data_IF_467596541972
#
_entry.id   IF_467596541972
#
_cell.length_a   1.000
_cell.length_b   1.000
_cell.length_c   1.000
_cell.angle_alpha   90.00
_cell.angle_beta   90.00
_cell.angle_gamma   90.00
#
_symmetry.space_group_name_H-M   'P 1'
#
loop_
_entity.id
_entity.type
_entity.pdbx_description
1 polymer ?
#
# COMPACT_ATOMS: atom_id res chain seq x y z
N UNK A 1 -5.82 -42.20 -40.74
CA UNK A 1 -5.05 -43.09 -39.71
C UNK A 1 -5.86 -42.03 -38.49
N UNK A 2 -6.57 -42.59 -37.54
CA UNK A 2 -6.99 -42.64 -36.31
C UNK A 2 -7.53 -40.95 -35.77
N UNK A 3 -8.33 -40.10 -36.43
CA UNK A 3 -9.08 -40.21 -35.13
C UNK A 3 -9.10 -40.44 -33.79
N UNK A 4 -9.12 -39.58 -32.27
CA UNK A 4 -10.03 -39.85 -31.56
C UNK A 4 -10.75 -38.06 -31.38
N UNK A 5 -11.93 -38.27 -31.47
CA UNK A 5 -13.05 -37.08 -30.94
C UNK A 5 -13.52 -37.35 -29.87
N UNK A 6 -13.50 -36.12 -28.60
CA UNK A 6 -14.50 -35.65 -28.07
C UNK A 6 -14.83 -36.82 -27.26
N UNK A 7 -15.15 -36.74 -25.74
CA UNK A 7 -16.45 -35.57 -25.10
C UNK A 7 -16.65 -34.83 -23.67
N UNK A 8 -17.10 -33.64 -23.54
CA UNK A 8 -18.21 -33.54 -22.97
C UNK A 8 -19.07 -34.45 -21.68
N UNK A 9 -19.00 -33.76 -20.82
CA UNK A 9 -20.43 -34.24 -19.97
C UNK A 9 -20.21 -33.87 -18.26
N UNK A 10 -20.71 -32.24 -18.30
CA UNK A 10 -21.25 -32.38 -17.39
C UNK A 10 -22.11 -33.65 -16.08
N UNK A 11 -21.15 -33.32 -14.82
CA UNK A 11 -22.11 -33.52 -13.32
C UNK A 11 -21.86 -32.60 -12.95
N UNK A 12 -22.64 -31.51 -12.53
CA UNK A 12 -24.01 -31.38 -11.77
C UNK A 12 -23.44 -31.34 -10.47
N UNK A 13 -23.62 -30.37 -9.59
CA UNK A 13 -24.42 -30.05 -8.35
C UNK A 13 -23.67 -30.68 -6.78
N UNK A 14 -22.95 -29.65 -6.33
CA UNK A 14 -22.39 -29.53 -5.49
C UNK A 14 -22.69 -27.78 -4.51
N UNK A 15 -23.62 -27.68 -3.85
CA UNK A 15 -23.59 -26.64 -3.15
C UNK A 15 -23.77 -25.10 -3.84
N UNK A 16 -25.31 -24.79 -4.40
CA UNK A 16 -26.41 -23.93 -4.09
C UNK A 16 -26.06 -23.86 -1.98
N UNK A 17 -25.61 -22.91 -1.69
CA UNK A 17 -25.78 -22.65 0.12
C UNK A 17 -24.34 -21.85 0.51
N UNK A 18 -23.93 -20.57 0.34
CA UNK A 18 -23.62 -19.39 1.25
C UNK A 18 -24.08 -18.51 0.75
N UNK A 19 -24.97 -17.73 0.31
CA UNK A 19 -25.41 -16.37 0.60
C UNK A 19 -24.46 -15.53 -0.77
N UNK A 20 -24.79 -15.73 -1.53
CA UNK A 20 -24.75 -14.57 -2.73
C UNK A 20 -24.97 -13.61 -2.07
N UNK A 21 -24.49 -12.85 -0.60
CA UNK A 21 -24.80 -11.48 -0.29
C UNK A 21 -24.03 -11.05 -1.69
N UNK A 22 -24.38 -10.17 -2.43
CA UNK A 22 -24.13 -9.17 -3.08
C UNK A 22 -23.83 -8.26 -1.76
N UNK A 23 -22.53 -8.11 -1.59
CA UNK A 23 -21.90 -7.32 -0.68
C UNK A 23 -21.41 -6.21 -2.10
N UNK A 24 -21.84 -5.94 -2.65
CA UNK A 24 -21.91 -4.52 -3.52
C UNK A 24 -21.34 -3.34 -2.64
N UNK A 25 -19.95 -3.18 -3.05
CA UNK A 25 -19.35 -2.09 -1.99
C UNK A 25 -19.89 -0.88 -2.33
N UNK A 26 -20.56 -0.27 -1.77
CA UNK A 26 -20.89 0.86 -1.65
C UNK A 26 -20.21 1.83 -1.68
N UNK A 27 -19.40 2.37 -2.81
CA UNK A 27 -18.62 3.00 -3.07
C UNK A 27 -19.21 4.50 -2.84
N UNK A 28 -19.84 5.03 -1.64
CA UNK A 28 -20.08 6.36 -1.15
C UNK A 28 -19.76 6.95 -1.36
N UNK A 29 -20.00 8.08 -1.60
CA UNK A 29 -18.91 9.25 -1.79
C UNK A 29 -18.53 9.84 0.03
N UNK A 30 -17.78 9.20 0.17
CA UNK A 30 -16.99 9.96 2.21
C UNK A 30 -17.17 11.26 2.20
N UNK A 31 -17.83 11.60 3.44
CA UNK A 31 -18.23 12.99 3.82
C UNK A 31 -16.69 13.39 3.96
N UNK A 32 -16.13 14.59 3.90
CA UNK A 32 -14.96 15.05 4.80
C UNK A 32 -14.98 14.86 5.82
N UNK A 33 -15.36 14.96 6.84
CA UNK A 33 -15.54 14.69 8.37
C UNK A 33 -15.34 13.38 8.89
N UNK A 34 -15.43 12.34 8.14
CA UNK A 34 -16.10 10.95 8.29
C UNK A 34 -14.44 10.38 8.13
N UNK A 35 -13.86 11.15 6.72
CA UNK A 35 -12.35 10.71 6.38
C UNK A 35 -11.73 11.21 7.89
N UNK A 36 -11.35 12.27 7.99
CA UNK A 36 -11.02 12.95 9.21
C UNK A 36 -11.21 12.29 10.39
N UNK A 37 -12.38 12.31 10.46
CA UNK A 37 -12.75 11.19 12.13
C UNK A 37 -11.92 9.70 11.95
N UNK A 38 -12.10 9.12 10.91
CA UNK A 38 -11.42 7.94 10.49
C UNK A 38 -9.76 7.95 10.81
N UNK A 39 -9.07 8.79 10.05
CA UNK A 39 -7.95 9.81 10.34
C UNK A 39 -7.15 9.53 12.02
N UNK A 40 -8.27 10.55 12.46
CA UNK A 40 -7.80 10.72 13.87
C UNK A 40 -7.91 9.41 14.94
N UNK A 41 -9.05 8.70 14.54
CA UNK A 41 -9.33 7.23 15.32
C UNK A 41 -8.45 6.52 15.19
N UNK A 42 -7.56 6.02 14.01
CA UNK A 42 -6.42 4.79 13.75
C UNK A 42 -5.14 6.02 13.95
N UNK A 43 -5.00 7.13 14.14
CA UNK A 43 -3.64 7.54 14.25
C UNK A 43 -3.47 7.52 16.31
N UNK A 44 -4.50 7.78 17.15
CA UNK A 44 -4.67 8.03 18.33
C UNK A 44 -4.37 5.87 18.66
N UNK A 45 -5.19 4.84 17.97
CA UNK A 45 -4.83 3.48 18.48
C UNK A 45 -3.76 2.98 17.91
N UNK A 46 -2.38 3.56 16.88
CA UNK A 46 -1.40 3.59 16.47
C UNK A 46 -0.46 3.80 16.97
N UNK A 47 -0.44 5.40 17.76
CA UNK A 47 0.24 6.11 18.90
C UNK A 47 0.43 4.90 19.92
N UNK A 48 -1.10 4.40 20.27
CA UNK A 48 -1.09 4.17 21.87
C UNK A 48 -0.43 2.16 21.57
N UNK A 49 -0.48 1.86 20.16
CA UNK A 49 -0.53 0.27 20.00
C UNK A 49 1.14 0.51 20.12
N UNK A 50 2.15 1.23 19.47
CA UNK A 50 3.32 1.62 19.90
C UNK A 50 4.32 2.25 20.66
N UNK A 51 3.12 2.51 22.03
CA UNK A 51 3.34 2.86 22.92
C UNK A 51 4.29 4.27 23.24
N UNK A 52 4.36 5.04 21.84
CA UNK A 52 5.08 5.97 21.72
C UNK A 52 6.21 5.94 21.40
N UNK A 53 6.74 5.00 20.95
CA UNK A 53 8.07 4.80 20.94
C UNK A 53 8.68 5.17 19.38
N UNK A 54 10.12 5.84 19.45
CA UNK A 54 11.30 6.31 18.63
C UNK A 54 11.59 4.96 17.61
N UNK A 55 11.77 5.02 17.12
CA UNK A 55 11.38 5.70 15.35
C UNK A 55 9.44 5.79 15.08
N UNK A 56 9.35 4.29 15.50
CA UNK A 56 8.06 3.52 15.05
C UNK A 56 6.72 4.57 15.09
N UNK A 57 6.64 5.66 16.08
CA UNK A 57 5.45 6.67 15.86
C UNK A 57 5.45 7.49 14.44
N UNK A 58 6.93 7.64 13.94
CA UNK A 58 7.20 8.93 13.18
C UNK A 58 6.56 8.21 12.12
N UNK A 59 6.94 6.90 11.85
CA UNK A 59 6.77 5.80 10.58
C UNK A 59 5.33 5.93 10.45
N UNK A 60 4.25 5.41 11.93
CA UNK A 60 2.87 5.01 11.16
C UNK A 60 2.24 6.48 11.16
N UNK A 61 2.89 7.64 11.57
CA UNK A 61 1.99 9.07 11.12
C UNK A 61 2.23 9.24 9.61
N UNK A 62 3.15 8.82 8.96
CA UNK A 62 3.90 9.73 7.88
C UNK A 62 3.11 8.46 6.94
N UNK A 63 2.93 7.40 6.83
CA UNK A 63 2.38 6.14 6.39
C UNK A 63 0.67 6.62 6.56
N UNK A 64 -0.03 6.93 7.53
CA UNK A 64 -1.16 7.66 7.57
C UNK A 64 -1.21 8.77 7.18
N UNK A 65 -0.02 9.63 6.83
CA UNK A 65 -0.49 10.59 5.54
C UNK A 65 -0.08 10.63 4.34
N UNK A 66 0.35 9.79 4.19
CA UNK A 66 0.98 9.06 3.01
C UNK A 66 -0.58 8.45 2.54
N UNK A 67 -1.15 7.53 3.40
CA UNK A 67 -2.18 6.74 2.61
C UNK A 67 -4.04 7.66 2.40
N UNK A 68 -3.60 9.05 3.76
CA UNK A 68 -4.68 9.43 3.47
C UNK A 68 -4.53 10.54 2.63
N UNK A 69 -3.38 11.07 1.87
CA UNK A 69 -2.83 12.26 1.38
C UNK A 69 -3.21 11.96 -0.52
N UNK A 70 -2.74 10.39 -0.81
CA UNK A 70 -2.44 10.19 -1.81
C UNK A 70 -4.01 10.36 -2.82
N UNK A 71 -4.20 11.63 -3.46
CA UNK A 71 -5.71 12.03 -3.96
C UNK A 71 -5.74 11.66 -5.56
N UNK A 72 -5.02 10.32 -6.25
CA UNK A 72 -4.46 10.07 -6.93
C UNK A 72 -5.86 9.15 -7.55
N UNK A 73 -7.48 9.03 -6.88
CA UNK A 73 -8.12 8.94 -7.58
C UNK A 73 -8.78 7.22 -7.45
N UNK A 74 -7.96 6.45 -6.78
CA UNK A 74 -7.92 5.34 -6.19
C UNK A 74 -8.28 4.59 -4.85
N UNK A 75 -7.74 5.24 -4.26
CA UNK A 75 -8.33 4.43 -2.92
C UNK A 75 -10.32 4.89 -2.28
N UNK A 76 -10.59 3.68 -2.94
CA UNK A 76 -11.70 3.76 -2.36
C UNK A 76 -12.03 3.48 -0.67
N UNK A 77 -12.23 4.48 -0.06
CA UNK A 77 -12.57 4.28 1.54
C UNK A 77 -13.34 3.33 1.80
N UNK A 78 -12.94 2.41 2.66
CA UNK A 78 -13.67 1.19 3.20
C UNK A 78 -13.26 1.40 4.88
N UNK A 79 -14.84 1.85 5.15
CA UNK A 79 -15.25 1.88 6.60
C UNK A 79 -14.74 0.74 7.25
N UNK A 80 -15.17 -0.37 6.91
CA UNK A 80 -15.14 -1.39 7.26
C UNK A 80 -13.68 -2.14 7.60
N UNK A 81 -12.71 -1.61 6.70
CA UNK A 81 -11.31 -2.38 6.61
C UNK A 81 -10.91 -1.26 7.71
N UNK A 82 -10.87 0.23 7.84
CA UNK A 82 -10.60 0.58 8.51
C UNK A 82 -11.07 0.25 10.29
N UNK A 83 -11.97 -0.37 10.44
CA UNK A 83 -12.82 -0.95 11.22
C UNK A 83 -11.92 -1.93 12.12
N UNK A 84 -11.60 -2.97 10.94
CA UNK A 84 -10.74 -3.99 11.40
C UNK A 84 -9.35 -3.68 12.16
N UNK A 85 -8.56 -2.65 11.31
CA UNK A 85 -7.23 -2.33 11.21
C UNK A 85 -7.14 -1.46 12.97
N UNK A 86 -8.16 -0.52 13.44
CA UNK A 86 -8.88 -0.17 14.56
C UNK A 86 -8.60 -1.18 15.41
N UNK A 87 -9.44 -2.23 15.33
CA UNK A 87 -9.27 -3.74 16.25
C UNK A 87 -7.97 -4.09 15.97
N UNK A 88 -7.60 -4.19 15.30
CA UNK A 88 -5.64 -4.78 15.49
C UNK A 88 -4.62 -3.83 15.96
N UNK A 89 -5.11 -2.98 16.36
CA UNK A 89 -3.85 -1.80 17.14
C UNK A 89 -4.65 -1.82 18.01
N UNK A 90 -5.25 -2.06 19.01
CA UNK A 90 -6.18 -1.74 19.69
C UNK A 90 -5.23 -2.97 20.91
N UNK A 91 -5.96 -4.50 19.74
CA UNK A 91 -5.51 -5.59 20.24
C UNK A 91 -3.66 -5.37 20.66
N UNK A 92 -2.78 -4.69 19.73
CA UNK A 92 -1.61 -4.25 19.45
C UNK A 92 -1.05 -3.64 20.66
N UNK A 93 -2.26 -2.73 21.28
CA UNK A 93 -1.92 -1.76 22.60
C UNK A 93 -2.24 -2.61 24.02
N UNK A 94 -3.41 -3.50 23.85
CA UNK A 94 -3.62 -3.99 25.14
C UNK A 94 -2.48 -4.89 25.39
N UNK A 95 -2.22 -5.88 24.25
CA UNK A 95 -1.21 -7.23 25.05
C UNK A 95 -0.08 -7.02 24.31
N UNK A 96 1.12 -7.51 24.67
CA UNK A 96 2.66 -7.58 23.82
C UNK A 96 2.28 -9.02 23.35
N UNK A 97 1.12 -9.37 22.76
CA UNK A 97 1.04 -10.74 21.44
C UNK A 97 1.55 -10.46 20.49
N UNK A 98 1.21 -11.40 19.76
CA UNK A 98 1.55 -11.59 18.07
C UNK A 98 1.59 -10.02 17.25
N UNK A 99 0.61 -9.41 17.44
CA UNK A 99 -0.10 -8.25 17.13
C UNK A 99 0.93 -7.28 17.24
N UNK A 100 1.78 -7.24 18.55
CA UNK A 100 2.50 -5.86 18.80
C UNK A 100 3.73 -5.78 18.08
N UNK A 101 4.50 -7.25 18.06
CA UNK A 101 5.54 -8.18 17.58
C UNK A 101 5.40 -7.66 16.06
N UNK A 102 4.36 -7.91 15.31
CA UNK A 102 4.01 -7.88 13.95
C UNK A 102 4.19 -6.35 13.49
N UNK A 103 3.31 -5.63 14.37
CA UNK A 103 3.56 -3.90 14.41
C UNK A 103 4.86 -3.16 14.76
N UNK A 104 5.44 -3.79 15.47
CA UNK A 104 6.99 -3.47 15.41
C UNK A 104 7.99 -3.74 14.81
N UNK A 105 7.88 -5.11 13.92
CA UNK A 105 8.81 -5.50 13.10
C UNK A 105 8.22 -4.80 11.94
N UNK A 106 7.22 -4.57 11.30
CA UNK A 106 6.79 -3.36 10.38
C UNK A 106 7.50 -1.94 10.40
N UNK A 107 7.06 -1.25 11.31
CA UNK A 107 7.80 -0.19 11.95
C UNK A 107 9.27 -0.16 11.53
N UNK A 108 10.25 -0.94 12.27
CA UNK A 108 11.33 -0.90 12.46
C UNK A 108 12.25 -1.37 10.12
N UNK A 109 11.57 -2.67 9.46
CA UNK A 109 11.52 -2.72 8.20
C UNK A 109 11.64 -1.18 7.46
N UNK A 110 10.45 -0.78 7.80
CA UNK A 110 9.99 0.32 7.30
C UNK A 110 11.12 1.44 7.52
N UNK A 111 11.21 1.44 8.89
CA UNK A 111 12.44 2.99 9.17
C UNK A 111 13.68 2.39 8.22
N UNK A 112 14.24 1.34 8.43
CA UNK A 112 15.41 0.77 8.34
C UNK A 112 15.23 1.18 6.59
N UNK A 113 14.44 0.48 5.55
CA UNK A 113 14.33 0.64 3.91
C UNK A 113 14.26 2.35 3.57
N UNK A 114 13.70 3.16 4.64
CA UNK A 114 13.95 5.23 4.31
C UNK A 114 15.47 5.55 5.00
N UNK A 115 15.78 4.56 5.60
CA UNK A 115 17.04 4.91 6.03
C UNK A 115 18.18 4.68 5.33
N UNK A 116 18.23 3.52 4.11
CA UNK A 116 18.84 3.09 3.54
C UNK A 116 18.75 4.12 2.23
N UNK A 117 17.56 4.41 1.67
CA UNK A 117 17.52 5.66 0.71
C UNK A 117 17.73 6.88 1.02
N UNK A 118 18.01 7.06 2.57
CA UNK A 118 18.34 8.41 3.42
C UNK A 118 20.03 8.66 3.05
N UNK A 119 20.70 7.23 2.94
CA UNK A 119 22.30 7.31 3.05
C UNK A 119 22.80 7.45 1.76
N UNK A 120 21.99 8.04 0.77
CA UNK A 120 22.86 8.63 -0.47
C UNK A 120 22.76 10.29 -0.41
N UNK A 121 23.80 10.26 -0.15
CA UNK A 121 24.58 12.34 0.39
C UNK A 121 24.07 12.93 -0.75
N UNK A 122 23.34 14.14 -0.86
CA UNK A 122 22.90 14.56 -1.59
C UNK A 122 23.78 15.34 -2.73
N UNK A 123 25.06 15.29 -2.55
CA UNK A 123 26.08 15.15 -3.70
C UNK A 123 26.42 13.94 -4.92
N UNK A 124 25.96 12.65 -4.11
CA UNK A 124 25.27 11.80 -5.31
C UNK A 124 24.39 12.03 -5.84
N UNK A 125 22.77 12.38 -4.95
CA UNK A 125 22.16 12.36 -5.67
C UNK A 125 22.17 13.73 -6.72
N UNK A 126 23.03 14.90 -6.73
CA UNK A 126 23.54 15.68 -7.33
C UNK A 126 24.14 15.10 -8.97
N UNK A 127 25.14 13.47 -8.49
CA UNK A 127 25.97 13.56 -9.12
C UNK A 127 24.99 12.61 -9.96
N UNK A 128 24.47 11.54 -9.75
CA UNK A 128 23.57 10.75 -10.29
C UNK A 128 22.39 11.92 -10.96
N UNK A 129 22.17 12.40 -10.76
CA UNK A 129 21.34 13.83 -11.54
C UNK A 129 21.85 13.98 -13.06
N UNK A 130 22.95 14.98 -12.90
CA UNK A 130 23.86 15.34 -13.92
C UNK A 130 24.07 14.27 -14.78
N UNK A 131 24.78 12.74 -13.90
CA UNK A 131 24.76 11.84 -15.31
C UNK A 131 23.41 10.94 -15.82
N UNK A 132 22.21 11.30 -15.12
CA UNK A 132 21.06 10.92 -16.31
C UNK A 132 20.86 11.86 -16.85
N UNK A 133 20.67 13.53 -17.03
CA UNK A 133 20.76 14.54 -17.92
C UNK A 133 21.87 14.42 -18.88
N UNK A 134 23.05 13.65 -18.84
CA UNK A 134 24.37 13.56 -20.10
C UNK A 134 23.64 12.34 -20.62
N UNK A 135 23.39 11.65 -20.05
CA UNK A 135 22.61 10.47 -20.72
C UNK A 135 21.53 10.46 -21.70
N UNK A 136 20.58 11.56 -20.84
CA UNK A 136 19.27 11.26 -21.86
C UNK A 136 19.47 12.80 -23.29
N UNK A 137 20.97 13.20 -22.95
CA UNK A 137 21.25 14.17 -24.15
C UNK A 137 21.43 13.55 -25.24
N UNK A 138 22.71 12.61 -25.15
CA UNK A 138 23.58 11.49 -25.62
C UNK A 138 22.16 10.78 -26.42
N UNK A 139 20.79 10.34 -25.48
CA UNK A 139 19.94 9.50 -26.57
C UNK A 139 19.46 10.19 -27.50
N UNK A 140 18.96 12.02 -27.63
CA UNK A 140 18.31 12.22 -28.14
C UNK A 140 19.24 12.07 -29.47
N UNK A 141 20.50 12.63 -29.55
CA UNK A 141 21.74 13.07 -30.29
C UNK A 141 21.53 11.65 -31.40
N UNK A 142 21.99 9.96 -30.88
CA UNK A 142 21.70 8.97 -31.31
C UNK A 142 20.17 8.59 -32.16
N UNK A 143 19.11 9.19 -32.13
CA UNK A 143 17.96 9.13 -32.74
C UNK A 143 17.99 9.99 -33.58
N UNK A 144 18.73 10.77 -33.97
CA UNK A 144 18.47 12.08 -34.84
C UNK A 144 19.60 11.27 -36.40
N UNK A 145 20.14 10.28 -36.28
CA UNK A 145 21.26 10.07 -37.64
C UNK A 145 21.02 8.71 -38.43
N UNK A 146 19.29 8.70 -39.07
CA UNK A 146 18.81 7.22 -39.00
C UNK A 146 17.37 7.73 -39.69
N UNK A 147 17.28 8.81 -40.70
CA UNK A 147 16.23 9.09 -41.96
C UNK A 147 16.99 9.57 -42.71
N UNK A 148 17.71 9.08 -43.65
CA UNK A 148 17.47 9.84 -44.63
C UNK A 148 17.70 9.20 -45.78
N UNK A 149 16.53 8.55 -46.78
CA UNK A 149 16.40 7.88 -48.15
C UNK A 149 16.05 9.18 -49.19
#
# INVERSE_FOLDING_TARGET
MQLLFRPNSLIKIFLISKHLRLCRQTTMSHSSAELITAYRKLLRAGLRAVQFSKPSRYIIRDQLREGFRDTSGKSTFEPERIRRTIWFLNAAAEERGMEHKILKNLCRVKFEREREVNKVTWKTKIKMALDKEAKDAKKGKKGGVGEGW
#
